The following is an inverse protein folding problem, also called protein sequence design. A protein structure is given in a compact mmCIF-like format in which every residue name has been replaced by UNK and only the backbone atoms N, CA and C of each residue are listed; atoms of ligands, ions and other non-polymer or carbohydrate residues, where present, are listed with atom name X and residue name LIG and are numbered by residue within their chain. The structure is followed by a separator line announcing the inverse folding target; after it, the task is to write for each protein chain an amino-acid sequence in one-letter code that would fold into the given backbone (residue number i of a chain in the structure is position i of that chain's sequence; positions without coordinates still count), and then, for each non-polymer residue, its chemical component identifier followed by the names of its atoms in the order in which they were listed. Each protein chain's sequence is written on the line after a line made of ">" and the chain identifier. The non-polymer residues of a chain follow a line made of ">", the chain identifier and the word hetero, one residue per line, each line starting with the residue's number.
data_IF_378767357961
#
_entry.id   IF_378767357961
#
_cell.length_a   1.000
_cell.length_b   1.000
_cell.length_c   1.000
_cell.angle_alpha   90.00
_cell.angle_beta   90.00
_cell.angle_gamma   90.00
#
_symmetry.space_group_name_H-M   'P 1'
#
loop_
_entity.id
_entity.type
_entity.pdbx_description
1 polymer ?
#
# COMPACT_ATOMS: atom_id res chain seq x y z
N UNK A 1 26.29 15.06 10.14
CA UNK A 1 25.55 15.57 9.86
C UNK A 1 24.44 15.99 10.67
N UNK A 2 24.42 17.46 11.02
CA UNK A 2 23.68 17.71 11.73
C UNK A 2 21.76 17.30 12.03
N UNK A 3 21.19 17.19 12.84
CA UNK A 3 19.94 16.92 12.86
C UNK A 3 19.18 18.27 12.51
N UNK A 4 18.15 17.74 12.31
CA UNK A 4 16.68 18.58 11.78
C UNK A 4 16.41 19.03 13.12
N UNK A 5 16.52 20.55 13.66
CA UNK A 5 15.71 20.58 15.12
C UNK A 5 14.68 21.26 14.88
N UNK A 6 13.93 20.53 15.55
CA UNK A 6 12.35 21.20 15.35
C UNK A 6 12.41 22.97 16.44
N UNK A 7 12.02 23.40 15.51
CA UNK A 7 11.90 24.63 16.42
C UNK A 7 9.94 25.15 16.32
N UNK A 8 9.46 24.39 17.18
CA UNK A 8 7.77 24.64 17.40
C UNK A 8 7.09 24.24 16.44
N UNK A 9 7.45 22.85 15.62
CA UNK A 9 6.92 23.17 14.37
C UNK A 9 6.03 22.44 13.56
N UNK A 10 5.67 22.59 12.75
CA UNK A 10 4.29 21.69 12.23
C UNK A 10 4.62 20.60 11.81
N UNK A 11 3.49 19.45 12.27
CA UNK A 11 3.75 17.95 12.08
C UNK A 11 3.50 17.83 10.71
N UNK A 12 4.53 17.77 10.08
CA UNK A 12 4.34 17.43 8.10
C UNK A 12 3.85 15.11 8.05
N UNK A 13 3.32 15.56 7.77
CA UNK A 13 3.09 13.70 7.36
C UNK A 13 3.24 13.63 5.84
N UNK A 14 4.22 12.62 5.57
CA UNK A 14 4.54 12.20 4.21
C UNK A 14 4.05 11.36 3.66
N UNK A 15 3.88 11.38 2.29
CA UNK A 15 3.04 10.21 1.63
C UNK A 15 4.11 9.67 0.53
N UNK A 16 4.05 8.48 0.61
CA UNK A 16 4.84 7.84 -0.31
C UNK A 16 4.63 6.78 -1.17
N UNK A 17 4.35 7.30 -2.43
CA UNK A 17 3.39 6.79 -3.73
C UNK A 17 4.36 5.58 -4.38
N UNK A 18 3.82 4.35 -4.65
CA UNK A 18 3.83 3.89 -6.04
C UNK A 18 2.68 3.78 -6.55
N UNK A 19 2.85 3.94 -7.53
CA UNK A 19 1.39 4.64 -8.77
C UNK A 19 1.55 3.57 -10.11
N UNK A 20 0.23 2.87 -10.59
CA UNK A 20 0.12 2.40 -11.58
C UNK A 20 1.35 0.78 -11.48
N UNK A 21 1.81 0.38 -10.76
CA UNK A 21 2.21 -0.49 -11.28
C UNK A 21 2.33 -1.72 -12.09
N UNK A 22 2.07 -2.21 -13.14
CA UNK A 22 1.82 -3.73 -13.71
C UNK A 22 2.09 -4.66 -13.16
N UNK A 23 1.38 -5.59 -12.20
CA UNK A 23 1.49 -7.04 -12.13
C UNK A 23 0.97 -7.88 -12.52
N UNK A 24 1.61 -9.04 -12.91
CA UNK A 24 1.17 -9.71 -13.14
C UNK A 24 0.29 -11.15 -12.79
N UNK A 25 -0.73 -11.32 -12.42
CA UNK A 25 -1.20 -12.00 -11.32
C UNK A 25 -2.17 -13.32 -11.61
N UNK A 26 -2.04 -14.29 -11.23
CA UNK A 26 -3.09 -15.42 -11.55
C UNK A 26 -4.57 -15.21 -10.30
N UNK A 27 -5.49 -14.38 -11.13
CA UNK A 27 -6.50 -14.08 -9.95
C UNK A 27 -7.92 -14.13 -11.05
N UNK A 28 -9.10 -13.94 -9.91
CA UNK A 28 -10.60 -14.30 -10.24
C UNK A 28 -10.97 -15.33 -9.98
N UNK A 29 -12.28 -15.75 -9.89
CA UNK A 29 -12.68 -16.38 -9.75
C UNK A 29 -12.92 -17.54 -11.04
N UNK A 30 -13.46 -16.80 -12.11
CA UNK A 30 -14.00 -17.82 -13.28
C UNK A 30 -12.90 -18.68 -14.10
N UNK A 31 -13.77 -19.74 -14.05
CA UNK A 31 -12.93 -21.47 -14.79
C UNK A 31 -12.31 -20.76 -15.83
N UNK A 32 -11.74 -19.71 -16.54
CA UNK A 32 -11.08 -18.89 -17.48
C UNK A 32 -9.89 -18.33 -17.16
N UNK A 33 -10.02 -18.13 -15.48
CA UNK A 33 -9.00 -17.11 -15.51
C UNK A 33 -7.99 -18.08 -14.38
N UNK A 34 -8.53 -19.04 -14.27
CA UNK A 34 -7.48 -19.69 -13.17
C UNK A 34 -6.56 -20.65 -13.93
N UNK A 35 -5.22 -20.08 -13.48
CA UNK A 35 -3.81 -20.65 -14.38
C UNK A 35 -3.49 -19.79 -15.55
N UNK A 36 -4.28 -19.13 -15.49
CA UNK A 36 -4.02 -17.53 -16.83
C UNK A 36 -3.48 -16.72 -16.09
N UNK A 37 -2.30 -16.09 -16.03
CA UNK A 37 -1.69 -15.20 -15.47
C UNK A 37 -2.56 -13.64 -15.80
N UNK A 38 -2.93 -12.95 -15.74
CA UNK A 38 -3.30 -11.64 -16.27
C UNK A 38 -2.78 -10.25 -15.57
N UNK A 39 -2.79 -9.09 -16.01
CA UNK A 39 -1.89 -7.79 -15.33
C UNK A 39 -3.46 -7.34 -14.16
N UNK A 40 -3.30 -6.79 -13.46
CA UNK A 40 -3.21 -5.70 -12.73
C UNK A 40 -2.57 -4.68 -12.73
N UNK A 41 -3.29 -3.17 -12.39
CA UNK A 41 -2.53 -2.63 -12.00
C UNK A 41 -2.59 -2.16 -10.46
N UNK A 42 -1.60 -2.01 -9.83
CA UNK A 42 -1.11 -1.69 -8.58
C UNK A 42 -0.88 -0.31 -7.88
N UNK A 43 -1.73 0.44 -7.04
CA UNK A 43 -1.11 1.72 -6.73
C UNK A 43 -0.99 1.28 -5.12
N UNK A 44 0.10 2.01 -4.38
CA UNK A 44 0.25 1.98 -3.11
C UNK A 44 0.36 2.91 -2.27
N UNK A 45 0.05 3.47 -1.37
CA UNK A 45 0.04 5.02 -0.49
C UNK A 45 0.72 4.45 0.54
N UNK A 46 1.85 5.01 0.88
CA UNK A 46 1.89 4.56 2.75
C UNK A 46 2.17 6.08 3.20
N UNK A 47 1.44 6.27 4.44
CA UNK A 47 1.66 7.86 4.96
C UNK A 47 2.64 7.55 6.22
N UNK A 48 3.75 8.48 6.28
CA UNK A 48 5.08 8.35 7.37
C UNK A 48 5.06 10.04 8.21
N UNK A 49 5.59 9.73 9.14
CA UNK A 49 6.40 11.00 9.71
C UNK A 49 7.43 11.64 8.94
N UNK A 50 8.05 12.50 9.18
CA UNK A 50 8.96 13.16 9.07
C UNK A 50 10.44 12.24 8.80
N UNK A 51 10.92 12.50 7.57
CA UNK A 51 12.24 11.99 7.86
C UNK A 51 13.43 12.55 8.68
N UNK A 52 13.33 12.00 9.47
CA UNK A 52 14.60 12.21 10.66
C UNK A 52 16.08 12.68 10.28
N UNK A 53 16.72 11.64 8.81
CA UNK A 53 17.97 11.73 8.38
C UNK A 53 17.78 10.90 6.85
N UNK A 54 19.10 11.62 6.11
CA UNK A 54 19.00 11.10 5.01
C UNK A 54 19.39 10.22 4.48
N UNK A 55 18.60 8.72 4.60
CA UNK A 55 19.42 7.81 4.90
C UNK A 55 17.86 6.59 4.60
N UNK A 56 18.38 5.43 3.84
CA UNK A 56 17.22 4.83 3.65
C UNK A 56 16.30 3.80 4.90
N UNK A 57 17.14 3.78 6.21
CA UNK A 57 16.56 3.06 7.21
C UNK A 57 15.67 4.80 7.84
N UNK A 58 16.06 5.65 7.76
CA UNK A 58 14.82 6.52 8.10
C UNK A 58 13.82 6.84 7.18
N UNK A 59 13.23 6.11 6.36
CA UNK A 59 12.28 5.66 5.10
C UNK A 59 11.86 4.81 5.12
N UNK A 60 10.63 4.53 3.80
CA UNK A 60 10.07 3.48 3.22
C UNK A 60 10.82 3.19 1.98
N UNK A 61 11.40 1.77 1.72
CA UNK A 61 12.09 1.60 0.73
C UNK A 61 10.94 1.05 -0.12
N UNK A 62 10.30 1.60 -1.04
CA UNK A 62 9.47 1.51 -2.20
C UNK A 62 9.88 0.28 -3.42
N UNK A 63 10.92 0.35 -3.12
CA UNK A 63 11.35 -1.05 -4.02
C UNK A 63 10.56 -2.38 -3.38
N UNK A 64 10.45 -2.23 -1.81
CA UNK A 64 9.99 -3.45 -1.15
C UNK A 64 8.61 -3.59 -1.23
N UNK A 65 8.07 -2.27 -1.59
CA UNK A 65 6.33 -2.73 -2.45
C UNK A 65 6.05 -3.36 -3.77
N UNK A 66 6.99 -2.82 -4.26
CA UNK A 66 6.84 -3.84 -5.84
C UNK A 66 7.21 -4.83 -5.83
N UNK A 67 8.16 -5.42 -4.70
CA UNK A 67 8.74 -6.84 -4.55
C UNK A 67 7.32 -7.38 -3.82
N UNK A 68 6.93 -6.44 -3.08
CA UNK A 68 5.87 -7.69 -2.15
C UNK A 68 4.58 -7.84 -2.96
N UNK A 69 4.23 -6.90 -4.21
CA UNK A 69 3.25 -6.80 -5.04
C UNK A 69 3.11 -7.93 -6.17
N UNK A 70 4.62 -7.71 -6.88
CA UNK A 70 5.31 -9.21 -7.69
C UNK A 70 5.29 -10.65 -7.16
N UNK A 71 5.59 -10.61 -5.63
CA UNK A 71 5.53 -11.78 -5.07
C UNK A 71 3.90 -12.41 -4.85
N UNK A 72 2.58 -11.43 -4.67
CA UNK A 72 1.72 -11.95 -4.28
C UNK A 72 0.95 -12.21 -5.54
N UNK A 73 1.81 -11.45 -6.98
CA UNK A 73 0.97 -11.60 -8.40
C UNK A 73 1.52 -13.34 -8.49
N UNK A 74 2.55 -14.15 -8.13
CA UNK A 74 2.49 -15.24 -8.14
C UNK A 74 2.22 -16.39 -7.30
N UNK A 75 1.09 -15.49 -6.46
CA UNK A 75 0.16 -16.44 -5.82
C UNK A 75 -0.89 -16.45 -6.47
N UNK A 76 -1.81 -17.68 -6.46
CA UNK A 76 -3.29 -17.64 -6.59
C UNK A 76 -4.32 -17.15 -5.80
N UNK A 77 -4.87 -16.12 -6.26
CA UNK A 77 -6.16 -15.35 -5.39
C UNK A 77 -7.07 -14.97 -6.02
N UNK A 78 -8.01 -15.58 -5.30
CA UNK A 78 -9.53 -15.69 -6.17
C UNK A 78 -9.78 -13.60 -6.33
N UNK A 79 -9.28 -13.09 -5.66
CA UNK A 79 -10.61 -11.66 -5.11
C UNK A 79 -9.26 -10.45 -5.19
N UNK A 80 -9.89 -9.66 -5.19
CA UNK A 80 -8.76 -8.38 -5.89
C UNK A 80 -8.69 -7.45 -4.47
N UNK A 81 -9.83 -8.04 -3.55
CA UNK A 81 -10.09 -7.17 -2.48
C UNK A 81 -9.65 -7.98 -1.23
N UNK A 82 -8.97 -9.49 -1.80
CA UNK A 82 -7.96 -10.41 -1.47
C UNK A 82 -6.29 -10.10 -1.21
N UNK A 83 -6.42 -9.73 -2.64
CA UNK A 83 -5.16 -9.42 -3.38
C UNK A 83 -4.56 -7.73 -2.37
N UNK A 84 -5.75 -6.79 -2.58
CA UNK A 84 -5.27 -5.80 -1.75
C UNK A 84 -4.98 -5.83 -0.62
N UNK A 85 -5.46 -6.52 0.41
CA UNK A 85 -6.03 -6.97 1.60
C UNK A 85 -4.35 -7.55 2.23
N UNK A 86 -3.85 -8.51 1.26
CA UNK A 86 -2.29 -9.00 1.27
C UNK A 86 -1.74 -8.16 1.31
N UNK A 87 -1.34 -7.34 0.51
CA UNK A 87 -0.96 -6.22 -0.22
C UNK A 87 -0.46 -5.22 0.89
N UNK A 88 -1.73 -4.37 1.78
CA UNK A 88 -1.66 -3.79 2.55
C UNK A 88 -0.90 -4.44 4.02
N UNK A 89 -1.13 -5.35 4.36
CA UNK A 89 -0.46 -6.15 5.36
C UNK A 89 1.00 -6.01 5.23
N UNK A 90 1.21 -6.85 4.47
CA UNK A 90 2.83 -6.99 3.80
C UNK A 90 3.49 -5.28 3.70
N UNK A 91 2.60 -4.34 2.99
CA UNK A 91 3.69 -3.00 3.27
C UNK A 91 3.84 -2.78 4.40
N UNK A 92 2.93 -2.19 5.49
CA UNK A 92 2.68 -2.17 7.01
C UNK A 92 3.81 -2.78 8.15
N UNK A 93 3.70 -4.08 7.34
CA UNK A 93 5.14 -5.22 7.93
C UNK A 93 6.11 -4.37 7.78
N UNK A 94 6.48 -3.96 6.18
CA UNK A 94 7.75 -3.94 5.84
C UNK A 94 8.90 -2.58 6.15
N UNK A 95 7.83 -1.70 6.93
CA UNK A 95 8.65 -0.32 7.19
C UNK A 95 8.66 0.57 8.90
N UNK A 96 7.88 -0.34 9.52
CA UNK A 96 8.28 0.26 11.06
C UNK A 96 7.51 1.41 11.32
N UNK A 97 7.88 2.41 10.07
CA UNK A 97 7.24 4.05 9.85
C UNK A 97 5.99 4.32 9.25
N UNK A 98 5.69 3.08 8.78
CA UNK A 98 4.03 4.01 8.39
C UNK A 98 3.20 3.16 9.22
N UNK A 99 2.22 4.10 9.02
CA UNK A 99 0.82 4.72 10.38
C UNK A 99 -0.28 3.77 9.19
N UNK A 100 -0.22 4.66 7.96
CA UNK A 100 -1.49 3.61 7.50
C UNK A 100 -0.73 3.53 5.81
N UNK A 101 -1.53 2.21 5.14
CA UNK A 101 -1.40 1.89 4.00
C UNK A 101 -2.85 1.73 3.26
N UNK A 102 -2.94 2.66 1.89
CA UNK A 102 -3.79 2.80 1.20
C UNK A 102 -3.47 1.97 -0.10
N UNK A 103 -3.90 0.64 -0.57
CA UNK A 103 -3.81 0.29 -1.84
C UNK A 103 -5.48 0.11 -2.67
N UNK A 104 -4.65 0.58 -3.85
CA UNK A 104 -5.38 0.27 -5.28
C UNK A 104 -5.58 -0.97 -5.88
N UNK A 105 -6.49 -1.31 -6.41
CA UNK A 105 -5.95 -2.72 -7.13
C UNK A 105 -7.15 -2.70 -8.16
N UNK A 106 -6.45 -2.17 -9.71
CA UNK A 106 -7.40 -2.05 -10.84
C UNK A 106 -6.97 -3.68 -11.96
N UNK A 107 -8.02 -3.87 -12.17
CA UNK A 107 -8.76 -5.19 -13.44
C UNK A 107 -8.97 -4.95 -14.08
N UNK A 108 -8.17 -4.58 -15.12
CA UNK A 108 -8.66 -3.70 -16.03
C UNK A 108 -9.66 -4.99 -17.30
N UNK A 109 -9.46 -6.26 -17.38
CA UNK A 109 -9.64 -7.12 -18.24
C UNK A 109 -10.66 -7.59 -17.10
N UNK A 110 -11.27 -7.16 -16.65
CA UNK A 110 -12.64 -8.19 -15.39
C UNK A 110 -13.67 -7.91 -16.64
N UNK A 111 -13.85 -6.65 -16.98
CA UNK A 111 -15.34 -6.25 -17.79
C UNK A 111 -15.16 -5.79 -18.81
N UNK A 112 -16.06 -6.26 -20.10
CA UNK A 112 -15.84 -5.78 -21.27
C UNK A 112 -15.60 -4.55 -21.95
N UNK A 113 -16.16 -3.50 -21.07
CA UNK A 113 -15.58 -1.93 -21.84
C UNK A 113 -15.78 -1.17 -20.47
N UNK A 114 -14.94 -1.60 -19.53
CA UNK A 114 -14.52 -0.93 -18.47
C UNK A 114 -13.34 -1.61 -17.32
N UNK A 115 -12.91 -1.05 -16.28
CA UNK A 115 -12.08 -1.25 -15.14
C UNK A 115 -12.84 -1.65 -13.93
N UNK A 116 -12.69 -2.86 -13.56
CA UNK A 116 -13.34 -3.08 -11.82
C UNK A 116 -11.89 -2.55 -10.97
N UNK A 117 -12.34 -1.95 -9.97
CA UNK A 117 -11.21 -1.70 -8.96
C UNK A 117 -11.22 -2.08 -7.43
N UNK A 118 -10.57 -1.39 -6.70
CA UNK A 118 -11.08 -2.01 -4.99
C UNK A 118 -9.88 -0.61 -4.74
N UNK A 119 -10.16 0.18 -4.08
CA UNK A 119 -9.42 0.66 -3.04
C UNK A 119 -9.62 0.70 -1.51
N UNK A 120 -8.65 0.01 -0.90
CA UNK A 120 -8.54 0.01 0.74
C UNK A 120 -8.03 0.52 1.33
N UNK A 121 -7.69 0.72 2.12
CA UNK A 121 -6.92 1.80 3.75
C UNK A 121 -7.02 0.91 4.71
N UNK A 122 -5.87 0.70 5.28
CA UNK A 122 -5.39 -0.04 6.57
C UNK A 122 -4.73 0.75 7.18
N UNK A 123 -4.99 0.93 8.64
CA UNK A 123 -4.28 1.97 9.87
C UNK A 123 -3.67 0.41 10.68
N UNK A 124 -2.37 0.74 11.18
CA UNK A 124 -1.93 0.21 12.06
C UNK A 124 -2.76 0.69 13.20
N UNK A 125 -2.70 -0.17 14.61
CA UNK A 125 -3.25 -0.11 15.86
C UNK A 125 -3.25 1.27 16.41
N UNK A 126 -1.66 1.49 16.35
CA UNK A 126 -1.21 2.65 17.27
C UNK A 126 -1.89 4.01 16.46
N UNK A 127 -1.60 3.95 14.83
CA UNK A 127 -2.18 4.96 14.62
C UNK A 127 -3.85 4.98 14.49
N UNK A 128 -4.37 4.24 14.96
CA UNK A 128 -5.55 4.44 14.67
C UNK A 128 -6.38 4.83 16.21
N UNK A 129 -5.80 4.55 17.72
CA UNK A 129 -5.59 4.79 18.66
C UNK A 129 -5.34 6.00 18.94
N UNK A 130 -4.23 7.11 17.93
CA UNK A 130 -3.75 8.79 17.70
C UNK A 130 -5.03 8.99 17.59
N UNK A 131 -6.13 8.78 17.09
CA UNK A 131 -7.32 9.66 16.54
C UNK A 131 -8.41 9.38 16.79
N UNK A 132 -8.93 8.68 18.10
CA UNK A 132 -9.61 8.19 18.61
C UNK A 132 -9.63 9.41 20.10
N UNK A 133 -8.34 9.98 20.22
CA UNK A 133 -8.35 11.07 21.12
C UNK A 133 -8.56 12.12 21.07
N UNK A 134 -9.81 12.69 20.36
CA UNK A 134 -10.31 14.32 20.46
C UNK A 134 -11.72 14.01 20.62
N UNK A 135 -11.38 14.52 22.64
CA UNK A 135 -12.97 15.17 22.86
C UNK A 135 -12.66 16.41 22.84
N UNK A 136 -14.05 16.68 22.69
CA UNK A 136 -13.85 18.11 21.96
C UNK A 136 -13.64 18.95 23.38
N UNK A 137 -13.38 20.42 23.00
CA UNK A 137 -14.11 21.82 23.85
C UNK A 137 -14.02 23.11 23.02
#
# INVERSE_FOLDING_TARGET
>A
MAPITDRGGAHAELRITVRDLPVMADIGINPHEIGYRQPLIVSVTLGMDRVARDTIDATIDYRQVARAAEALGEQRIALIETFADRLAHACLALSGHAHWCEVTIDKPHALPAGIASITARYETADAAAGRTSAPGT
#
